data_IF_463449564768
#
_entry.id   IF_463449564768
#
_cell.length_a   1.000
_cell.length_b   1.000
_cell.length_c   1.000
_cell.angle_alpha   90.00
_cell.angle_beta   90.00
_cell.angle_gamma   90.00
#
_symmetry.space_group_name_H-M   'P 1'
#
loop_
_entity.id
_entity.type
_entity.pdbx_description
1 polymer ?
#
# COMPACT_ATOMS: atom_id res chain seq x y z
N UNK A 1 -4.05 4.18 23.46
CA UNK A 1 -5.35 4.43 22.91
C UNK A 1 -5.65 4.56 21.71
N UNK A 2 -6.67 3.43 21.78
CA UNK A 2 -6.89 2.86 20.40
C UNK A 2 -8.34 4.03 20.13
N UNK A 3 -8.73 4.64 18.67
CA UNK A 3 -10.00 4.88 18.05
C UNK A 3 -10.03 3.63 17.47
N UNK A 4 -11.41 3.10 17.82
CA UNK A 4 -12.40 1.96 17.39
C UNK A 4 -13.34 2.55 17.18
N UNK A 5 -14.02 1.94 15.55
CA UNK A 5 -15.75 2.86 15.31
C UNK A 5 -16.05 1.38 15.42
N UNK A 6 -17.67 1.05 15.29
CA UNK A 6 -18.35 -0.14 15.32
C UNK A 6 -18.86 0.18 14.05
N UNK A 7 -19.10 -0.99 12.99
CA UNK A 7 -20.28 -1.57 12.05
C UNK A 7 -20.94 -0.06 11.39
N UNK A 8 -20.23 0.42 10.67
CA UNK A 8 -20.96 1.42 9.24
C UNK A 8 -20.56 1.60 8.08
N UNK A 9 -21.18 1.53 7.25
CA UNK A 9 -20.98 1.08 5.87
C UNK A 9 -20.15 2.53 5.48
N UNK A 10 -20.77 3.38 6.36
CA UNK A 10 -19.11 5.50 5.92
C UNK A 10 -18.43 5.18 6.92
N UNK A 11 -17.14 5.62 5.96
CA UNK A 11 -15.66 5.87 7.11
C UNK A 11 -15.77 6.74 7.37
N UNK A 12 -15.62 7.47 8.89
CA UNK A 12 -15.92 8.40 10.11
C UNK A 12 -15.33 9.71 9.49
N UNK A 13 -15.92 10.59 10.12
CA UNK A 13 -14.94 12.01 9.70
C UNK A 13 -14.23 11.83 10.42
N UNK A 14 -12.62 12.51 10.62
CA UNK A 14 -11.44 11.95 11.47
C UNK A 14 -11.05 13.33 12.33
N UNK A 15 -11.77 14.52 11.49
CA UNK A 15 -11.89 15.69 12.05
C UNK A 15 -12.00 15.79 13.91
N UNK A 16 -12.43 15.05 14.40
CA UNK A 16 -12.85 15.22 15.85
C UNK A 16 -12.01 14.47 16.61
N UNK A 17 -11.36 13.43 15.92
CA UNK A 17 -10.09 12.46 16.94
C UNK A 17 -8.91 13.23 17.49
N UNK A 18 -8.70 12.98 18.37
CA UNK A 18 -7.44 13.69 19.27
C UNK A 18 -6.43 12.79 18.09
N UNK A 19 -4.98 13.45 18.31
CA UNK A 19 -3.61 12.92 17.39
C UNK A 19 -3.50 11.69 18.62
N UNK A 20 -3.31 10.63 17.78
CA UNK A 20 -3.06 9.06 18.21
C UNK A 20 -1.98 8.27 17.56
N UNK A 21 -0.83 7.98 18.09
CA UNK A 21 0.25 7.01 17.74
C UNK A 21 -0.42 6.05 16.99
N UNK A 22 -1.52 5.35 17.08
CA UNK A 22 -2.02 4.30 15.80
C UNK A 22 -3.87 4.68 16.18
N UNK A 23 -3.81 5.06 14.40
CA UNK A 23 -5.54 4.42 13.82
C UNK A 23 -5.76 3.22 13.56
N UNK A 24 -6.91 2.48 13.89
CA UNK A 24 -7.33 1.46 13.84
C UNK A 24 -8.38 1.16 13.51
N UNK A 25 -8.96 1.22 11.70
CA UNK A 25 -10.14 0.97 11.49
C UNK A 25 -10.85 -0.58 10.60
N UNK A 26 -11.42 -1.37 11.75
CA UNK A 26 -12.19 -2.55 11.31
C UNK A 26 -13.40 -2.22 11.03
N UNK A 27 -13.73 -3.19 9.62
CA UNK A 27 -14.62 -3.85 9.07
C UNK A 27 -15.45 -2.48 8.33
N UNK A 28 -14.56 -1.37 7.41
CA UNK A 28 -14.77 -0.87 7.11
C UNK A 28 -15.03 -1.37 5.40
N UNK A 29 -15.94 -1.50 5.17
CA UNK A 29 -15.60 -2.36 3.37
C UNK A 29 -15.21 -1.28 2.34
N UNK A 30 -15.28 -0.12 2.36
CA UNK A 30 -14.81 0.81 1.77
C UNK A 30 -14.08 2.32 2.67
N UNK A 31 -12.80 1.84 2.26
CA UNK A 31 -12.54 3.86 2.29
C UNK A 31 -12.76 4.88 1.24
N UNK A 32 -12.88 5.80 1.55
CA UNK A 32 -13.36 6.34 0.75
C UNK A 32 -12.09 7.45 -0.04
N UNK A 33 -12.55 8.45 -0.81
CA UNK A 33 -11.69 9.75 -1.32
C UNK A 33 -11.82 10.39 -0.21
N UNK A 34 -10.48 11.21 0.34
CA UNK A 34 -9.96 12.17 1.52
C UNK A 34 -10.61 11.52 2.84
N UNK A 35 -10.52 10.01 2.77
CA UNK A 35 -10.71 9.59 4.03
C UNK A 35 -10.29 9.65 5.64
N UNK A 36 -9.10 10.42 5.09
CA UNK A 36 -8.26 10.63 6.28
C UNK A 36 -7.89 12.29 6.15
N UNK A 37 -8.46 12.90 5.41
CA UNK A 37 -8.29 14.56 5.46
C UNK A 37 -8.83 15.51 7.25
N UNK A 38 -8.04 16.10 7.64
CA UNK A 38 -7.80 16.75 8.62
C UNK A 38 -7.70 15.95 10.07
N UNK A 39 -6.87 14.80 9.97
CA UNK A 39 -6.22 13.76 11.07
C UNK A 39 -5.01 14.63 11.74
N UNK A 40 -4.69 15.11 12.76
CA UNK A 40 -4.09 15.42 13.26
C UNK A 40 -3.05 14.50 13.86
N UNK A 41 -1.73 15.17 13.33
CA UNK A 41 -0.12 14.08 13.93
C UNK A 41 -0.04 14.88 14.58
N UNK A 42 1.11 14.03 15.90
CA UNK A 42 2.09 14.74 16.68
C UNK A 42 3.38 14.72 15.59
N UNK A 43 4.03 15.76 15.74
CA UNK A 43 5.61 15.99 15.38
C UNK A 43 6.10 14.53 15.88
N UNK A 44 7.47 14.90 15.56
CA UNK A 44 8.30 14.06 15.94
C UNK A 44 8.25 12.94 16.56
N UNK A 45 7.44 11.77 15.71
CA UNK A 45 6.54 10.84 16.12
C UNK A 45 6.59 9.63 14.82
N UNK A 46 6.27 8.25 15.18
CA UNK A 46 5.94 6.95 14.44
C UNK A 46 4.75 7.23 14.63
N UNK A 47 3.54 7.06 13.64
CA UNK A 47 2.65 7.24 13.56
C UNK A 47 1.58 6.03 12.83
N UNK A 48 0.86 4.70 12.92
CA UNK A 48 0.20 4.17 12.24
C UNK A 48 -1.03 4.27 11.88
N UNK A 49 -1.32 3.69 10.64
CA UNK A 49 -2.77 3.57 10.06
C UNK A 49 -3.18 1.99 9.77
N UNK A 50 -3.87 1.49 10.54
CA UNK A 50 -4.33 0.02 10.04
C UNK A 50 -5.55 -0.05 9.97
N UNK A 51 -5.29 -0.64 8.48
CA UNK A 51 -6.88 -0.83 7.92
C UNK A 51 -7.18 -2.12 7.93
N UNK A 52 -8.52 -2.89 8.68
CA UNK A 52 -8.65 -3.97 8.66
C UNK A 52 -9.66 -4.32 8.36
N UNK A 53 -9.99 -5.41 7.18
CA UNK A 53 -10.54 -6.09 6.37
C UNK A 53 -11.32 -4.75 5.46
N UNK A 54 -11.07 -4.43 4.75
CA UNK A 54 -11.34 -3.61 3.73
C UNK A 54 -11.59 -4.10 2.90
N UNK A 55 -12.35 -4.08 1.95
CA UNK A 55 -12.58 -4.43 0.27
C UNK A 55 -12.26 -3.61 -1.06
N UNK A 56 -12.33 -2.36 -0.57
CA UNK A 56 -12.39 -1.21 -1.11
C UNK A 56 -11.46 0.65 -0.62
N UNK A 57 -10.45 0.13 -1.61
CA UNK A 57 -10.07 1.82 -1.75
C UNK A 57 -10.10 2.63 -2.52
N UNK A 58 -11.00 4.10 -2.41
CA UNK A 58 -11.49 5.03 -3.62
C UNK A 58 -10.29 5.63 -4.21
N UNK A 59 -9.91 6.57 -5.05
CA UNK A 59 -8.92 7.34 -5.27
C UNK A 59 -8.61 8.36 -4.29
N UNK A 60 -7.30 8.75 -4.46
CA UNK A 60 -6.85 9.52 -2.91
C UNK A 60 -7.36 9.56 -2.03
N UNK A 61 -7.79 8.46 -1.60
CA UNK A 61 -7.91 7.76 -0.42
C UNK A 61 -6.79 8.18 0.98
N UNK A 62 -5.37 7.68 0.65
CA UNK A 62 -4.31 8.37 1.06
C UNK A 62 -3.62 9.42 0.35
N UNK A 63 -3.82 10.66 0.46
CA UNK A 63 -3.43 11.27 -0.46
C UNK A 63 -2.73 13.09 0.66
N UNK A 64 -2.16 14.09 -0.08
CA UNK A 64 -1.87 15.51 0.70
C UNK A 64 -2.96 15.86 1.65
N UNK A 65 -4.05 15.37 1.30
CA UNK A 65 -4.93 15.85 2.79
C UNK A 65 -4.53 15.54 3.92
N UNK A 66 -3.85 14.20 4.05
CA UNK A 66 -2.79 13.72 5.20
C UNK A 66 -1.89 14.75 5.04
N UNK A 67 -2.17 15.52 6.50
CA UNK A 67 -0.81 16.49 6.20
C UNK A 67 -0.23 15.82 7.62
N UNK A 68 1.25 15.10 6.99
CA UNK A 68 1.97 14.76 7.62
C UNK A 68 2.71 15.48 8.01
N UNK A 69 3.72 16.15 9.72
CA UNK A 69 4.90 16.74 10.02
C UNK A 69 5.94 15.87 9.40
N UNK A 70 6.55 17.34 8.96
CA UNK A 70 7.85 16.23 8.20
C UNK A 70 9.30 15.77 9.00
N UNK A 71 9.07 16.02 10.22
CA UNK A 71 10.23 15.11 11.04
C UNK A 71 9.02 13.56 11.39
N UNK A 72 7.91 13.70 10.94
CA UNK A 72 7.03 12.77 11.81
C UNK A 72 7.68 11.11 10.14
N UNK A 73 7.40 9.77 11.00
CA UNK A 73 7.17 8.66 10.08
C UNK A 73 5.70 8.24 10.12
N UNK A 74 4.94 8.14 8.88
CA UNK A 74 3.77 7.02 8.58
C UNK A 74 4.07 6.15 8.09
N UNK A 75 3.53 5.10 9.07
CA UNK A 75 2.99 3.55 8.50
C UNK A 75 1.27 3.23 8.37
N UNK A 76 1.26 2.50 7.04
CA UNK A 76 -0.21 2.39 6.77
C UNK A 76 0.27 0.44 6.74
N UNK A 77 -0.96 0.09 7.48
CA UNK A 77 -1.03 -1.57 6.88
C UNK A 77 -2.23 -1.51 6.61
N UNK A 78 -2.48 -2.58 5.54
CA UNK A 78 -3.47 -2.55 4.53
C UNK A 78 -3.66 -4.51 5.17
N UNK A 79 -4.91 -5.12 5.47
CA UNK A 79 -4.56 -6.52 5.39
C UNK A 79 -6.13 -6.75 6.13
N UNK A 80 -6.25 -8.04 5.86
CA UNK A 80 -7.43 -8.67 6.42
C UNK A 80 -7.17 -10.34 7.62
N UNK A 81 -8.45 -9.96 8.37
CA UNK A 81 -7.43 -10.90 9.03
C UNK A 81 -7.81 -12.44 8.74
N UNK A 82 -9.02 -12.67 7.59
CA UNK A 82 -8.85 -13.85 6.75
C UNK A 82 -8.25 -13.79 5.63
N UNK A 83 -7.18 -15.13 5.08
CA UNK A 83 -6.45 -15.01 3.92
C UNK A 83 -7.26 -14.88 2.77
N UNK A 84 -8.46 -15.07 2.70
CA UNK A 84 -9.82 -14.92 1.45
C UNK A 84 -9.40 -13.62 1.04
N UNK A 85 -9.23 -12.60 1.48
CA UNK A 85 -9.50 -10.99 1.32
C UNK A 85 -9.46 -10.67 -0.39
N UNK A 86 -10.39 -10.13 -1.13
CA UNK A 86 -10.07 -9.45 -2.00
C UNK A 86 -10.41 -8.20 -1.75
N UNK A 87 -9.33 -7.11 -2.27
CA UNK A 87 -9.29 -5.96 -2.50
C UNK A 87 -9.61 -5.37 -3.47
N UNK A 88 -10.33 -3.91 -3.74
CA UNK A 88 -10.05 -3.46 -4.85
C UNK A 88 -9.35 -1.83 -4.52
N UNK A 89 -8.21 -1.22 -5.10
CA UNK A 89 -7.57 -0.65 -5.16
C UNK A 89 -7.46 0.62 -6.62
N UNK A 90 -8.29 1.73 -6.24
CA UNK A 90 -8.49 2.45 -7.52
C UNK A 90 -8.00 3.49 -7.61
N UNK A 91 -7.61 4.08 -8.91
CA UNK A 91 -7.02 4.74 -9.94
C UNK A 91 -5.94 5.66 -8.79
N UNK A 92 -4.65 5.81 -8.33
CA UNK A 92 -4.07 6.93 -7.27
C UNK A 92 -4.59 6.54 -5.87
N UNK A 93 -5.37 5.55 -5.66
CA UNK A 93 -5.31 5.56 -4.31
C UNK A 93 -4.32 5.95 -3.05
N UNK A 94 -2.99 5.94 -3.37
CA UNK A 94 -1.88 6.77 -2.65
C UNK A 94 -1.54 7.89 -3.72
N UNK A 95 -1.45 8.75 -3.47
CA UNK A 95 -1.03 10.25 -4.15
C UNK A 95 -0.99 11.24 -3.40
N UNK A 96 0.43 12.19 -3.96
CA UNK A 96 1.19 13.13 -3.52
C UNK A 96 1.26 13.22 -1.77
N UNK A 97 1.74 11.48 -1.15
CA UNK A 97 1.92 11.39 0.26
C UNK A 97 3.67 10.75 0.22
N UNK A 98 4.39 11.02 1.06
CA UNK A 98 5.76 9.75 2.12
C UNK A 98 5.43 9.16 3.02
N UNK A 99 5.81 7.74 2.49
CA UNK A 99 4.70 7.07 3.72
C UNK A 99 6.41 6.53 3.97
N UNK A 100 6.70 6.00 5.16
CA UNK A 100 7.49 4.95 5.59
C UNK A 100 7.70 3.78 5.78
N UNK A 101 6.44 3.29 6.16
CA UNK A 101 6.36 2.12 5.56
C UNK A 101 5.07 1.61 5.34
N UNK A 102 4.72 1.46 3.46
CA UNK A 102 3.50 1.02 3.32
C UNK A 102 3.55 -0.91 3.53
N UNK A 103 2.65 -1.58 3.70
CA UNK A 103 2.50 -2.85 4.28
C UNK A 103 1.05 -3.52 4.10
N UNK A 104 1.41 -4.20 2.92
CA UNK A 104 -0.04 -5.60 2.59
C UNK A 104 -0.31 -6.64 3.22
N UNK A 105 -0.99 -6.98 3.98
CA UNK A 105 -0.79 -8.37 4.55
C UNK A 105 -2.32 -9.60 4.33
N UNK A 106 -2.11 -10.46 4.27
CA UNK A 106 -3.17 -11.34 4.41
C UNK A 106 -4.15 -11.43 2.73
N UNK A 107 -3.74 -10.71 1.87
CA UNK A 107 -4.59 -10.31 0.58
C UNK A 107 -4.72 -11.15 -0.39
N UNK A 108 -5.66 -12.13 -0.91
CA UNK A 108 -5.85 -12.92 -1.87
C UNK A 108 -6.37 -12.69 -3.55
N UNK A 109 -6.22 -11.19 -3.41
CA UNK A 109 -6.29 -10.32 -4.99
C UNK A 109 -6.15 -9.01 -4.82
N UNK A 110 -5.91 -8.28 -5.82
CA UNK A 110 -5.54 -6.77 -5.39
C UNK A 110 -6.36 -6.73 -7.30
N UNK A 111 -7.86 -6.13 -7.19
CA UNK A 111 -8.57 -6.16 -8.22
C UNK A 111 -8.60 -6.72 -9.08
N UNK A 112 -8.53 -8.16 -8.52
CA UNK A 112 -8.60 -9.56 -9.72
C UNK A 112 -7.79 -9.63 -10.61
N UNK A 113 -6.92 -9.30 -9.83
CA UNK A 113 -5.60 -9.15 -10.39
C UNK A 113 -3.67 -8.97 -9.66
N UNK A 114 -2.88 -8.88 -9.98
CA UNK A 114 -1.48 -8.72 -9.26
C UNK A 114 -1.72 -7.14 -8.57
N UNK A 115 -0.92 -6.69 -7.59
CA UNK A 115 -1.03 -5.32 -7.10
C UNK A 115 -0.33 -4.39 -7.92
N UNK A 116 0.74 -5.24 -8.58
CA UNK A 116 1.48 -4.50 -9.68
C UNK A 116 0.92 -4.23 -10.84
N UNK A 117 0.08 -4.98 -11.64
CA UNK A 117 -1.04 -4.58 -12.42
C UNK A 117 -1.77 -3.71 -11.83
N UNK A 118 -1.78 -2.69 -11.18
CA UNK A 118 -3.01 -1.19 -10.68
C UNK A 118 -2.09 -0.80 -10.38
N UNK A 119 -2.92 0.60 -11.39
CA UNK A 119 -2.61 1.85 -11.17
C UNK A 119 -3.14 2.50 -9.62
N UNK A 120 -2.71 1.71 -8.63
CA UNK A 120 -3.13 1.87 -7.09
C UNK A 120 -2.17 3.49 -7.01
N UNK A 121 -1.01 3.10 -7.26
CA UNK A 121 0.24 3.95 -6.88
C UNK A 121 -0.08 5.26 -7.89
N UNK A 122 -0.31 6.52 -7.24
CA UNK A 122 -0.56 7.94 -7.97
C UNK A 122 1.42 8.85 -8.05
N UNK A 123 0.99 10.28 -8.19
CA UNK A 123 2.57 11.08 -8.62
C UNK A 123 2.69 11.15 -7.50
N UNK A 124 3.93 11.85 -7.14
CA UNK A 124 4.41 12.58 -6.08
C UNK A 124 4.56 11.32 -4.98
N UNK A 125 4.80 10.11 -4.78
CA UNK A 125 4.23 9.07 -4.02
C UNK A 125 6.01 8.32 -3.59
N UNK A 126 6.14 8.82 -2.30
CA UNK A 126 7.41 8.25 -1.93
C UNK A 126 7.19 7.20 -0.72
N UNK A 127 7.76 6.15 -0.83
CA UNK A 127 7.90 4.98 -0.30
C UNK A 127 8.92 4.67 0.33
N UNK A 128 9.45 4.69 1.14
CA UNK A 128 10.57 4.21 2.01
C UNK A 128 10.75 2.54 2.24
N UNK A 129 9.24 1.90 2.84
CA UNK A 129 9.47 0.56 2.74
C UNK A 129 8.00 -0.02 2.53
N UNK A 130 7.99 -0.73 1.35
CA UNK A 130 7.08 -1.49 0.95
C UNK A 130 6.75 -2.64 0.91
N UNK A 131 5.87 -3.56 1.37
CA UNK A 131 5.82 -5.17 2.22
C UNK A 131 4.63 -5.43 1.79
N UNK A 132 4.78 -6.78 0.86
CA UNK A 132 3.69 -7.45 1.09
C UNK A 132 3.69 -8.91 1.52
N UNK A 133 3.35 -9.27 2.45
CA UNK A 133 3.15 -10.46 3.23
C UNK A 133 2.10 -11.29 3.53
N UNK A 134 1.98 -12.57 3.05
CA UNK A 134 1.18 -13.82 2.86
C UNK A 134 0.05 -13.15 2.01
N UNK A 135 0.44 -12.45 0.70
CA UNK A 135 -0.16 -11.77 0.09
C UNK A 135 -0.25 -12.30 -1.85
N UNK A 136 -0.72 -12.69 -2.43
CA UNK A 136 -1.45 -13.65 -3.60
C UNK A 136 -0.93 -12.34 -4.82
N UNK A 137 0.41 -12.47 -5.04
CA UNK A 137 1.04 -11.31 -5.96
C UNK A 137 1.23 -12.31 -6.87
N UNK A 138 0.14 -11.66 -8.31
CA UNK A 138 0.79 -12.75 -9.99
C UNK A 138 1.70 -12.04 -10.25
N UNK A 139 2.32 -12.84 -11.00
CA UNK A 139 4.17 -12.36 -12.01
C UNK A 139 3.56 -11.12 -12.62
N UNK A 140 4.19 -10.25 -12.68
CA UNK A 140 3.98 -8.69 -13.02
C UNK A 140 3.32 -8.92 -14.75
N UNK A 141 2.48 -8.21 -15.09
CA UNK A 141 1.58 -8.76 -16.27
C UNK A 141 1.87 -7.81 -17.52
N UNK A 142 1.58 -8.14 -18.68
CA UNK A 142 1.61 -7.23 -19.97
C UNK A 142 0.66 -6.47 -20.53
N UNK A 143 -0.23 -6.24 -19.01
CA UNK A 143 -1.10 -4.92 -19.59
C UNK A 143 -0.70 -3.81 -18.94
N UNK A 144 -0.26 -2.81 -19.48
CA UNK A 144 -0.39 -1.42 -19.36
C UNK A 144 -0.90 -0.35 -19.17
N UNK A 145 -1.82 0.25 -18.15
CA UNK A 145 -2.08 1.47 -18.28
C UNK A 145 -0.64 2.04 -16.56
N UNK A 146 -0.48 2.93 -17.13
CA UNK A 146 0.42 4.44 -16.93
C UNK A 146 1.34 3.25 -15.83
N UNK A 147 2.89 3.29 -15.77
CA UNK A 147 3.73 3.28 -14.20
C UNK A 147 3.39 3.83 -13.59
N UNK A 148 3.01 3.59 -11.73
CA UNK A 148 2.64 5.15 -11.07
C UNK A 148 3.93 5.36 -10.52
N UNK A 149 4.21 6.76 -10.52
CA UNK A 149 5.22 7.71 -10.30
C UNK A 149 5.56 7.49 -8.60
N UNK A 150 5.79 6.38 -8.55
CA UNK A 150 5.85 6.01 -6.95
C UNK A 150 7.65 5.45 -6.52
N UNK A 151 8.09 6.43 -5.96
CA UNK A 151 9.90 6.32 -5.80
C UNK A 151 9.87 4.97 -4.12
N UNK A 152 10.13 3.90 -4.42
CA UNK A 152 9.80 2.68 -3.63
C UNK A 152 11.63 2.39 -3.21
N UNK A 153 12.25 3.22 -2.24
CA UNK A 153 13.20 2.54 -1.66
C UNK A 153 13.69 0.79 -1.64
N UNK A 154 12.63 0.61 -0.66
CA UNK A 154 13.06 -1.35 -0.23
C UNK A 154 11.12 -1.73 -0.81
N UNK A 155 11.80 -2.69 -1.24
CA UNK A 155 10.79 -3.53 -1.63
C UNK A 155 10.94 -4.71 -0.84
N UNK A 156 10.13 -5.48 -0.02
CA UNK A 156 9.47 -6.67 0.31
C UNK A 156 8.95 -7.97 -0.06
N UNK A 157 8.81 -8.74 -0.70
CA UNK A 157 7.90 -9.73 -0.56
C UNK A 157 7.97 -10.94 -0.13
N UNK A 158 7.20 -11.58 1.46
CA UNK A 158 7.23 -12.35 1.94
C UNK A 158 5.98 -13.42 1.87
N UNK A 159 6.28 -14.61 1.91
CA UNK A 159 5.12 -16.00 2.07
C UNK A 159 4.13 -15.60 0.71
N UNK A 160 4.80 -15.68 -0.05
CA UNK A 160 3.76 -14.71 -1.52
C UNK A 160 3.78 -16.23 -2.21
N UNK A 161 3.06 -17.32 -2.11
CA UNK A 161 3.33 -18.82 -2.76
C UNK A 161 2.60 -18.46 -4.29
N UNK A 162 1.58 -17.36 -4.74
CA UNK A 162 1.23 -17.15 -5.38
C UNK A 162 2.02 -16.36 -6.96
N UNK A 163 3.40 -16.42 -6.34
CA UNK A 163 4.39 -15.36 -7.06
C UNK A 163 5.42 -16.81 -7.62
N UNK A 164 5.04 -16.56 -8.72
CA UNK A 164 5.70 -18.00 -9.66
C UNK A 164 6.67 -17.85 -10.69
N UNK A 165 6.52 -16.28 -10.92
CA UNK A 165 7.27 -15.52 -12.15
C UNK A 165 7.31 -14.33 -11.97
N UNK A 166 8.88 -13.50 -12.09
CA UNK A 166 8.75 -12.17 -12.54
C UNK A 166 8.66 -11.90 -13.86
N UNK A 167 7.82 -11.55 -14.84
CA UNK A 167 8.71 -11.19 -16.38
C UNK A 167 9.46 -10.11 -16.64
N UNK A 168 9.40 -10.05 -17.55
CA UNK A 168 10.54 -9.11 -19.02
C UNK A 168 9.79 -7.14 -18.86
N UNK A 169 8.61 -6.94 -17.55
CA UNK A 169 8.09 -6.14 -17.18
C UNK A 169 8.70 -5.32 -16.08
N UNK A 170 9.43 -4.21 -15.85
CA UNK A 170 10.39 -3.88 -15.08
C UNK A 170 8.85 -3.35 -13.70
N UNK A 171 9.46 -3.81 -12.82
CA UNK A 171 9.04 -3.16 -11.28
C UNK A 171 8.60 -1.86 -11.71
N UNK A 172 8.26 -1.65 -10.59
CA UNK A 172 8.33 0.66 -11.14
C UNK A 172 9.46 1.27 -10.59
N UNK A 173 9.47 2.19 -11.41
CA UNK A 173 10.43 2.88 -11.35
C UNK A 173 10.85 3.84 -10.71
N UNK A 174 12.06 3.66 -10.19
CA UNK A 174 12.35 4.19 -8.67
C UNK A 174 13.35 5.41 -9.06
N UNK A 175 13.02 7.04 -8.55
CA UNK A 175 13.75 7.48 -8.35
C UNK A 175 15.13 8.10 -7.15
N UNK A 176 14.87 6.73 -6.10
CA UNK A 176 15.46 6.87 -5.48
C UNK A 176 17.45 6.18 -5.05
N UNK A 177 18.19 6.73 -4.43
CA UNK A 177 19.87 6.75 -4.79
C UNK A 177 20.41 5.05 -4.28
N UNK A 178 19.41 4.13 -3.49
CA UNK A 178 19.69 3.10 -2.88
C UNK A 178 18.79 2.33 -2.43
N UNK A 179 18.80 1.31 -3.47
CA UNK A 179 17.52 0.40 -3.50
C UNK A 179 17.70 -1.40 -3.43
N UNK A 180 16.81 -1.65 -2.56
CA UNK A 180 16.94 -3.06 -2.38
C UNK A 180 15.79 -3.89 -2.30
N UNK A 181 15.89 -5.01 -3.25
CA UNK A 181 14.72 -6.40 -3.28
C UNK A 181 15.08 -7.33 -1.99
N UNK A 182 13.66 -7.87 -1.74
CA UNK A 182 13.65 -9.17 -0.94
C UNK A 182 12.39 -9.79 -1.19
N UNK A 183 13.03 -11.20 -1.59
CA UNK A 183 11.96 -12.07 -1.69
C UNK A 183 11.91 -13.24 -1.34
N UNK A 184 10.90 -13.54 -0.13
CA UNK A 184 11.53 -14.65 0.61
C UNK A 184 10.26 -15.76 0.56
N UNK A 185 10.26 -17.04 0.74
CA UNK A 185 9.20 -18.03 0.77
C UNK A 185 8.12 -17.80 -0.28
N UNK A 186 8.52 -17.95 -1.72
CA UNK A 186 7.81 -18.06 -2.16
C UNK A 186 7.69 -18.98 -3.50
N UNK A 187 7.10 -19.15 -4.10
CA UNK A 187 6.80 -20.28 -5.49
C UNK A 187 7.71 -19.68 -6.82
N UNK A 188 8.90 -18.98 -6.59
CA UNK A 188 9.19 -18.13 -7.63
C UNK A 188 10.02 -19.21 -8.30
N UNK A 189 9.75 -19.65 -9.63
CA UNK A 189 10.63 -20.43 -10.27
C UNK A 189 11.35 -19.30 -11.30
N UNK A 190 10.82 -18.54 -11.93
CA UNK A 190 11.71 -17.74 -13.06
C UNK A 190 11.55 -16.41 -13.02
N UNK A 191 12.68 -15.91 -13.05
CA UNK A 191 13.06 -14.40 -13.17
C UNK A 191 13.47 -14.36 -14.94
N UNK A 192 13.36 -13.21 -15.50
CA UNK A 192 13.07 -12.77 -16.78
C UNK A 192 14.27 -11.87 -16.54
N UNK A 193 15.38 -11.78 -17.73
CA UNK A 193 16.83 -11.10 -17.71
C UNK A 193 16.18 -9.55 -17.55
N UNK A 194 15.38 -9.19 -17.93
CA UNK A 194 15.26 -7.93 -17.99
C UNK A 194 14.15 -7.27 -16.73
N UNK A 195 13.89 -8.17 -16.17
CA UNK A 195 12.54 -7.28 -14.74
C UNK A 195 13.46 -6.55 -13.90
N UNK A 196 14.62 -6.53 -14.03
CA UNK A 196 14.86 -5.35 -13.19
C UNK A 196 15.70 -3.96 -13.89
N UNK A 197 15.53 -4.21 -15.24
CA UNK A 197 16.34 -2.95 -16.20
C UNK A 197 15.88 -1.68 -15.90
N UNK A 198 14.44 -1.31 -15.33
CA UNK A 198 13.88 -0.29 -14.63
C UNK A 198 14.70 0.08 -13.16
N UNK A 199 15.52 -0.97 -13.13
CA UNK A 199 15.92 -0.61 -11.39
C UNK A 199 17.11 -0.74 -11.07
N UNK A 200 17.86 -0.06 -12.07
CA UNK A 200 18.93 -0.28 -11.98
C UNK A 200 19.64 1.24 -12.59
#
# INVERSE_FOLDING_TARGET
>A
MYAQTNESDVFPSLSCFPPVKTYLFRNFPKIRLHAFEDIKFPENESFSIKVVNASFIETEAFSKSLIIPPSSKLSIDIGDLDSSSSIVLRFSAFNHIKIDHLHFTNINSFNGRSVFDTDCFGNDLDINLLTFENCAIGGFSNIIHKPADADVAYLSIINSPKLTQLTDKSLPSFLSTSKSLEISNTNLQMINAHTFQAWS
#
